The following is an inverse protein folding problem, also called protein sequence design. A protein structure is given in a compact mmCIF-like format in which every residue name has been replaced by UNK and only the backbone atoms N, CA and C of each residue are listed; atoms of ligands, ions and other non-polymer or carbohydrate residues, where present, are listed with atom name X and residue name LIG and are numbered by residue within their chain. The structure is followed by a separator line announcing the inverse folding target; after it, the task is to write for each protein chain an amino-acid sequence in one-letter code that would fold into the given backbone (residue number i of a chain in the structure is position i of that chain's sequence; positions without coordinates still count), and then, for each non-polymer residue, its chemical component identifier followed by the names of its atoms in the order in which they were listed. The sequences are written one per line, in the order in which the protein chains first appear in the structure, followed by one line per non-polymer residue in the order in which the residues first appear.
data_IF_329265042717
#
_entry.id   IF_329265042717
#
_cell.length_a   1.000
_cell.length_b   1.000
_cell.length_c   1.000
_cell.angle_alpha   90.00
_cell.angle_beta   90.00
_cell.angle_gamma   90.00
#
_symmetry.space_group_name_H-M   'P 1'
#
loop_
_entity.id
_entity.type
_entity.pdbx_description
1 polymer ?
#
# COMPACT_ATOMS: atom_id res chain seq x y z
N UNK A 1 38.79 12.33 22.44
CA UNK A 1 37.59 12.82 22.79
C UNK A 1 36.49 11.65 23.13
N UNK A 2 35.53 12.42 23.84
CA UNK A 2 34.75 10.96 24.61
C UNK A 2 33.67 10.48 23.60
N UNK A 3 33.39 9.50 22.85
CA UNK A 3 32.71 8.86 21.78
C UNK A 3 31.26 8.29 22.59
N UNK A 4 30.17 8.72 21.78
CA UNK A 4 28.70 8.90 21.92
C UNK A 4 28.56 7.58 20.92
N UNK A 5 27.99 6.26 21.46
CA UNK A 5 27.39 5.55 20.80
C UNK A 5 25.68 5.45 20.80
N UNK A 6 25.11 4.88 19.60
CA UNK A 6 23.69 4.67 19.68
C UNK A 6 23.86 3.30 19.19
N UNK A 7 23.27 2.44 19.66
CA UNK A 7 23.19 0.80 19.34
C UNK A 7 21.57 0.39 19.33
N UNK A 8 21.28 -0.13 18.15
CA UNK A 8 20.41 -0.32 17.96
C UNK A 8 20.16 -1.60 17.46
N UNK A 9 19.30 -2.47 18.12
CA UNK A 9 19.40 -4.15 18.41
C UNK A 9 17.87 -3.85 17.79
N UNK A 10 17.59 -4.14 16.30
CA UNK A 10 16.40 -4.75 15.62
C UNK A 10 15.85 -5.77 16.30
N UNK A 11 14.49 -5.85 15.78
CA UNK A 11 13.78 -6.57 16.60
C UNK A 11 13.42 -7.15 17.85
N UNK A 12 14.43 -6.59 18.94
CA UNK A 12 14.43 -5.98 20.06
C UNK A 12 12.82 -5.82 20.64
N UNK A 13 11.82 -6.41 21.20
CA UNK A 13 10.93 -5.56 22.04
C UNK A 13 10.86 -6.10 23.20
N UNK A 14 9.82 -5.55 24.43
CA UNK A 14 9.93 -5.87 25.64
C UNK A 14 8.45 -6.30 25.68
N UNK A 15 8.32 -7.81 25.85
CA UNK A 15 6.92 -8.33 26.03
C UNK A 15 7.04 -9.26 27.36
N UNK A 16 6.03 -10.21 27.77
CA UNK A 16 5.91 -10.92 29.09
C UNK A 16 6.45 -12.07 28.62
N UNK A 17 7.11 -12.79 29.56
CA UNK A 17 7.52 -14.04 29.23
C UNK A 17 6.44 -15.04 28.60
N UNK A 18 6.81 -16.00 27.64
CA UNK A 18 6.32 -17.00 27.20
C UNK A 18 6.17 -18.01 26.05
N UNK A 19 6.29 -19.12 25.74
CA UNK A 19 6.85 -20.17 25.03
C UNK A 19 7.35 -19.40 23.75
N UNK A 20 6.98 -18.76 22.83
CA UNK A 20 7.54 -18.18 21.89
C UNK A 20 8.60 -16.61 21.51
N UNK A 21 8.47 -16.07 23.05
CA UNK A 21 9.40 -15.28 23.35
C UNK A 21 11.21 -15.36 24.02
N UNK A 22 11.44 -15.59 22.21
CA UNK A 22 13.06 -15.63 22.38
C UNK A 22 13.83 -15.21 23.21
N UNK A 23 13.87 -13.49 23.57
CA UNK A 23 14.34 -13.03 24.03
C UNK A 23 13.94 -13.22 25.90
N UNK A 24 13.25 -13.39 26.06
CA UNK A 24 13.11 -14.21 27.60
C UNK A 24 13.46 -15.87 27.89
N UNK A 25 13.74 -16.38 26.98
CA UNK A 25 14.35 -17.60 26.90
C UNK A 25 16.33 -17.53 26.51
N UNK A 26 16.45 -16.10 25.87
CA UNK A 26 17.99 -16.02 25.76
C UNK A 26 18.35 -15.53 26.74
N UNK A 27 20.26 -16.44 27.04
CA UNK A 27 20.76 -15.81 28.18
C UNK A 27 21.67 -14.90 27.53
N UNK A 28 21.12 -13.46 28.13
CA UNK A 28 21.77 -11.78 27.68
C UNK A 28 22.44 -11.47 28.57
N UNK A 29 23.80 -11.82 28.80
CA UNK A 29 24.21 -11.33 29.96
C UNK A 29 24.90 -9.70 29.89
N UNK A 30 24.79 -9.63 28.73
CA UNK A 30 25.71 -7.81 28.78
C UNK A 30 24.38 -7.12 28.75
N UNK A 31 23.07 -7.27 28.32
CA UNK A 31 21.63 -6.31 28.03
C UNK A 31 21.15 -6.69 29.16
N UNK A 32 20.97 -8.20 29.93
CA UNK A 32 20.83 -7.68 31.69
C UNK A 32 21.56 -6.78 32.68
N UNK A 33 23.25 -7.28 32.56
CA UNK A 33 23.67 -6.16 33.14
C UNK A 33 23.69 -4.91 33.02
N UNK A 34 23.47 -4.24 31.77
CA UNK A 34 23.52 -2.89 31.29
C UNK A 34 21.97 -2.38 31.72
N UNK A 35 21.13 -3.35 31.86
CA UNK A 35 19.28 -2.99 32.16
C UNK A 35 19.42 -2.94 33.33
N UNK A 36 20.49 -3.70 34.65
CA UNK A 36 20.03 -3.33 36.02
C UNK A 36 20.89 -2.25 36.67
N UNK A 37 22.25 -2.52 36.04
CA UNK A 37 23.29 -1.31 36.79
C UNK A 37 23.13 0.06 35.65
N UNK A 38 22.30 0.54 34.81
CA UNK A 38 22.19 2.00 34.54
C UNK A 38 20.92 2.28 34.29
N UNK A 39 20.82 3.58 33.77
CA UNK A 39 19.24 4.29 33.63
C UNK A 39 18.49 3.82 32.32
N UNK A 40 17.30 3.26 32.87
CA UNK A 40 16.55 2.50 31.08
C UNK A 40 15.09 2.92 31.46
N UNK A 41 14.54 3.04 30.62
CA UNK A 41 13.41 3.12 30.04
C UNK A 41 12.67 2.71 28.76
N UNK A 42 11.23 2.44 28.88
CA UNK A 42 10.80 1.73 27.68
C UNK A 42 10.31 3.18 26.46
N UNK A 43 10.27 2.55 25.05
CA UNK A 43 9.76 3.16 24.33
C UNK A 43 8.92 3.18 23.48
N UNK A 44 7.51 4.00 22.97
CA UNK A 44 6.77 2.98 22.33
C UNK A 44 7.30 3.16 20.78
N UNK A 45 7.48 2.31 19.96
CA UNK A 45 8.23 1.93 18.49
C UNK A 45 7.08 1.12 18.25
N UNK A 46 5.72 2.03 17.79
CA UNK A 46 4.25 1.28 16.83
C UNK A 46 3.47 2.52 16.96
N UNK A 47 2.52 2.28 16.07
CA UNK A 47 1.17 3.03 15.75
C UNK A 47 1.52 4.73 15.79
N UNK A 48 0.59 5.33 16.34
CA UNK A 48 0.61 6.70 16.37
C UNK A 48 1.85 7.20 16.92
N UNK A 49 2.67 6.96 17.69
CA UNK A 49 3.84 6.99 18.80
C UNK A 49 4.79 7.52 17.41
N UNK A 50 5.00 6.70 15.88
CA UNK A 50 6.00 6.26 15.12
C UNK A 50 5.38 7.10 13.91
N UNK A 51 4.08 7.73 13.97
CA UNK A 51 3.63 7.98 12.98
C UNK A 51 2.81 6.94 11.96
N UNK A 52 2.58 5.76 12.71
CA UNK A 52 1.76 5.09 11.79
C UNK A 52 0.56 5.09 11.99
N UNK A 53 -1.00 4.44 11.71
CA UNK A 53 -2.27 4.38 11.83
C UNK A 53 -2.69 3.51 13.28
N UNK A 54 -3.41 3.93 14.09
CA UNK A 54 -3.31 3.35 15.14
C UNK A 54 -2.53 2.45 15.80
N UNK A 55 -2.51 1.14 16.13
CA UNK A 55 -1.45 0.04 17.39
C UNK A 55 -0.79 -0.65 15.70
N UNK A 56 -0.47 -0.55 14.62
CA UNK A 56 0.19 -0.84 13.53
C UNK A 56 1.13 -1.16 14.23
N UNK A 57 2.16 -2.09 13.94
CA UNK A 57 3.36 -2.70 14.25
C UNK A 57 4.66 -1.54 13.80
N UNK A 58 5.16 -1.64 13.77
CA UNK A 58 6.69 -0.94 13.74
C UNK A 58 7.37 -1.67 12.44
N UNK A 59 8.62 -1.10 11.99
CA UNK A 59 9.08 -1.77 11.41
C UNK A 59 10.90 -0.76 11.11
N UNK A 60 11.64 -1.54 10.77
CA UNK A 60 13.10 -0.99 10.59
C UNK A 60 13.52 0.85 10.14
N UNK A 61 12.04 0.79 8.87
CA UNK A 61 12.18 2.27 8.01
C UNK A 61 11.40 3.00 8.80
N UNK A 62 10.69 2.44 9.44
CA UNK A 62 9.35 4.07 10.77
C UNK A 62 10.34 3.82 11.33
N UNK A 63 11.18 3.00 12.41
CA UNK A 63 11.76 3.41 13.46
C UNK A 63 13.42 4.58 13.35
N UNK A 64 14.21 3.80 12.05
CA UNK A 64 15.32 4.04 12.21
C UNK A 64 15.13 6.00 11.45
N UNK A 65 13.84 5.75 10.48
CA UNK A 65 13.84 7.47 10.20
C UNK A 65 13.60 8.20 12.11
N UNK A 66 12.47 7.36 12.35
CA UNK A 66 11.68 8.59 13.43
C UNK A 66 13.00 8.59 14.87
N UNK A 67 13.86 7.79 14.84
CA UNK A 67 15.02 8.19 16.02
C UNK A 67 16.03 8.93 15.46
N UNK A 68 16.80 8.65 13.92
CA UNK A 68 17.51 9.69 13.20
C UNK A 68 16.98 11.04 12.96
N UNK A 69 15.51 11.14 12.65
CA UNK A 69 14.81 12.64 12.86
C UNK A 69 14.49 13.28 14.16
N UNK A 70 14.66 12.23 15.40
CA UNK A 70 14.14 13.29 16.61
C UNK A 70 13.22 13.56 16.82
N UNK A 71 12.14 13.17 16.38
CA UNK A 71 10.76 13.57 16.05
C UNK A 71 9.86 12.80 15.08
N UNK A 72 8.71 13.16 15.25
CA UNK A 72 7.59 11.81 14.87
C UNK A 72 7.44 11.78 13.38
N UNK A 73 7.92 10.96 12.45
CA UNK A 73 7.65 11.23 11.43
C UNK A 73 6.26 10.38 10.96
N UNK A 74 5.65 11.26 10.38
CA UNK A 74 4.25 10.64 9.63
C UNK A 74 4.49 9.54 8.05
N UNK A 75 4.05 8.59 8.12
CA UNK A 75 3.88 7.87 7.05
C UNK A 75 3.37 8.10 5.98
N UNK A 76 3.72 8.31 4.67
CA UNK A 76 2.59 8.81 3.74
C UNK A 76 1.20 8.38 3.15
N UNK A 77 1.18 6.98 4.11
CA UNK A 77 -0.36 6.46 3.72
C UNK A 77 -1.20 6.71 5.68
N UNK A 78 -0.19 7.53 6.55
CA UNK A 78 -1.28 8.14 7.52
C UNK A 78 -1.51 9.28 7.25
N UNK A 79 -0.75 10.14 6.40
CA UNK A 79 -0.75 11.61 5.83
C UNK A 79 -1.67 11.69 4.89
N UNK A 80 -2.13 10.68 3.89
CA UNK A 80 -3.30 10.54 3.37
C UNK A 80 -4.58 10.20 4.01
N UNK A 81 -4.57 9.10 4.56
CA UNK A 81 -5.66 8.46 5.32
C UNK A 81 -6.21 9.76 6.05
N UNK A 82 -5.22 10.61 6.92
CA UNK A 82 -5.72 12.20 7.33
C UNK A 82 -6.24 13.09 6.68
N UNK A 83 -5.55 13.19 5.61
CA UNK A 83 -6.53 14.19 4.18
C UNK A 83 -7.52 13.40 4.20
N UNK A 84 -8.02 12.23 3.51
CA UNK A 84 -9.15 11.75 4.02
C UNK A 84 -10.09 11.80 4.48
N UNK A 85 -9.53 11.51 5.72
CA UNK A 85 -10.47 12.02 7.41
C UNK A 85 -11.16 13.37 7.08
N UNK A 86 -10.20 14.50 6.78
CA UNK A 86 -10.07 15.38 7.56
C UNK A 86 -10.88 16.42 6.29
N UNK A 87 -11.15 15.78 5.10
CA UNK A 87 -11.82 16.37 3.99
C UNK A 87 -10.59 16.97 2.61
N UNK A 88 -9.56 17.44 3.45
CA UNK A 88 -8.71 17.75 2.90
C UNK A 88 -7.83 17.37 1.14
N UNK A 89 -7.78 16.16 1.51
CA UNK A 89 -7.68 15.25 0.24
C UNK A 89 -8.46 15.74 -1.15
N UNK A 90 -10.00 15.93 -0.28
CA UNK A 90 -10.75 16.34 -2.31
C UNK A 90 -10.56 17.84 -1.85
N UNK A 91 -9.64 18.87 -1.75
CA UNK A 91 -9.65 20.14 -2.20
C UNK A 91 -7.92 19.92 -2.64
N UNK A 92 -7.24 19.14 -3.12
CA UNK A 92 -5.98 18.54 -3.44
C UNK A 92 -6.06 19.26 -4.96
N UNK A 93 -5.40 20.85 -5.06
CA UNK A 93 -5.10 21.07 -6.12
C UNK A 93 -4.90 20.95 -7.23
N UNK A 94 -4.00 19.19 -7.47
CA UNK A 94 -3.24 18.36 -8.07
C UNK A 94 -4.32 17.61 -8.77
N UNK A 95 -5.28 17.01 -8.02
CA UNK A 95 -6.10 16.38 -8.27
C UNK A 95 -7.51 16.63 -9.27
N UNK A 96 -7.42 17.89 -8.65
CA UNK A 96 -8.83 19.09 -9.00
C UNK A 96 -8.10 19.80 -10.87
N UNK A 97 -7.02 20.16 -10.68
CA UNK A 97 -6.05 20.15 -12.25
C UNK A 97 -6.47 18.77 -13.07
N UNK A 98 -5.97 17.63 -12.47
CA UNK A 98 -5.79 16.73 -13.62
C UNK A 98 -7.47 16.42 -13.97
N UNK A 99 -8.53 16.24 -13.43
CA UNK A 99 -9.85 16.13 -13.57
C UNK A 99 -9.79 17.64 -14.57
N UNK A 100 -9.97 18.39 -14.60
CA UNK A 100 -9.96 19.43 -14.94
C UNK A 100 -9.43 19.45 -16.40
N UNK A 101 -8.33 18.97 -16.48
CA UNK A 101 -6.98 19.07 -17.63
C UNK A 101 -7.97 18.13 -18.54
N UNK A 102 -8.20 16.89 -17.60
CA UNK A 102 -8.81 15.44 -18.76
C UNK A 102 -10.53 16.13 -19.28
N UNK A 103 -11.45 16.79 -18.64
CA UNK A 103 -12.44 17.14 -19.08
C UNK A 103 -12.07 18.47 -20.52
N UNK A 104 -11.18 19.27 -19.84
CA UNK A 104 -10.55 20.60 -21.32
C UNK A 104 -10.88 19.61 -22.29
N UNK A 105 -10.30 18.73 -22.22
CA UNK A 105 -9.08 17.93 -23.47
C UNK A 105 -10.42 16.83 -24.07
N UNK A 106 -11.49 16.67 -23.45
CA UNK A 106 -11.98 15.07 -23.55
C UNK A 106 -11.44 14.24 -23.79
N UNK A 107 -10.62 13.99 -22.66
CA UNK A 107 -10.00 12.93 -22.80
C UNK A 107 -10.32 11.96 -21.37
N UNK A 108 -9.86 10.80 -21.15
CA UNK A 108 -10.38 9.67 -20.18
C UNK A 108 -9.11 10.49 -19.18
N UNK A 109 -9.51 10.03 -17.61
CA UNK A 109 -8.94 10.04 -16.27
C UNK A 109 -7.95 8.85 -16.23
N UNK A 110 -6.75 8.59 -16.55
CA UNK A 110 -6.40 7.27 -15.86
C UNK A 110 -5.73 7.14 -14.63
N UNK A 111 -6.42 6.12 -13.70
CA UNK A 111 -5.70 6.36 -12.54
C UNK A 111 -5.52 4.42 -12.55
N UNK A 112 -4.05 4.64 -12.24
CA UNK A 112 -3.24 3.06 -11.97
C UNK A 112 -2.85 3.10 -10.74
N UNK A 113 -2.46 1.76 -10.10
CA UNK A 113 -2.06 1.45 -8.80
C UNK A 113 -2.39 -0.13 -8.36
N UNK A 114 -1.73 -0.51 -7.05
CA UNK A 114 -1.98 -1.55 -6.72
C UNK A 114 -3.37 -1.91 -5.94
N UNK A 115 -4.26 -2.82 -6.14
CA UNK A 115 -5.49 -2.71 -5.71
C UNK A 115 -5.82 -4.27 -4.47
N UNK A 116 -5.87 -3.67 -3.40
CA UNK A 116 -5.48 -4.74 -1.72
C UNK A 116 -5.79 -4.12 -0.52
N UNK A 117 -6.22 -4.28 0.47
CA UNK A 117 -5.85 -3.66 1.58
C UNK A 117 -4.40 -4.19 2.44
N UNK A 118 -3.56 -4.47 1.56
CA UNK A 118 -2.27 -5.09 2.27
C UNK A 118 -1.52 -3.48 2.89
N UNK A 119 -1.89 -2.67 2.53
CA UNK A 119 -1.28 -1.21 3.07
C UNK A 119 0.21 -0.68 3.36
N UNK A 120 1.17 -1.27 2.42
CA UNK A 120 2.35 -1.76 1.91
C UNK A 120 2.70 -0.72 0.93
N UNK A 121 2.10 -0.91 -0.38
CA UNK A 121 2.12 -0.04 -1.09
C UNK A 121 0.83 0.97 -1.54
N UNK A 122 -0.07 0.96 -1.62
CA UNK A 122 -1.52 1.16 -1.87
C UNK A 122 -2.58 1.02 -0.60
N UNK A 123 -3.80 1.72 -0.93
CA UNK A 123 -4.67 1.88 -0.08
C UNK A 123 -6.43 1.53 -0.61
N UNK A 124 -7.47 0.71 -1.09
CA UNK A 124 -8.27 0.62 -1.63
C UNK A 124 -9.36 1.54 -1.12
N UNK A 125 -8.68 2.20 0.18
CA UNK A 125 -9.53 3.17 0.13
C UNK A 125 -9.28 4.44 -0.08
N UNK A 126 -7.90 4.85 -0.51
CA UNK A 126 -7.20 5.92 -1.30
C UNK A 126 -8.30 5.56 -3.03
N UNK A 127 -8.30 4.84 -3.37
CA UNK A 127 -8.71 4.81 -4.41
C UNK A 127 -10.10 5.28 -4.62
N UNK A 128 -10.97 4.79 -3.17
CA UNK A 128 -12.60 4.63 -3.34
C UNK A 128 -12.55 5.96 -3.05
N UNK A 129 -11.81 6.94 -2.10
CA UNK A 129 -11.64 8.92 -2.45
C UNK A 129 -11.41 9.47 -3.75
N UNK A 130 -10.36 9.00 -4.52
CA UNK A 130 -10.70 9.06 -5.63
C UNK A 130 -11.58 9.82 -6.47
N UNK A 131 -12.34 8.02 -6.46
CA UNK A 131 -14.02 7.87 -7.12
C UNK A 131 -14.49 9.07 -6.70
N UNK A 132 -14.89 8.84 -5.18
CA UNK A 132 -15.30 10.06 -4.85
C UNK A 132 -15.46 11.56 -5.24
N UNK A 133 -14.16 11.97 -5.28
CA UNK A 133 -13.84 13.05 -6.04
C UNK A 133 -14.10 13.70 -7.16
N UNK A 134 -13.94 12.17 -8.11
CA UNK A 134 -14.20 12.01 -9.50
C UNK A 134 -16.25 12.06 -9.82
N UNK A 135 -16.50 12.03 -8.87
CA UNK A 135 -18.27 11.75 -8.90
C UNK A 135 -18.32 12.84 -8.00
N UNK A 136 -17.95 13.98 -7.37
CA UNK A 136 -18.41 15.11 -6.73
C UNK A 136 -17.93 16.56 -7.55
N UNK A 137 -16.87 15.94 -8.54
CA UNK A 137 -16.57 16.74 -9.74
C UNK A 137 -17.52 16.49 -11.32
N UNK A 138 -18.45 15.74 -11.11
CA UNK A 138 -19.46 15.19 -12.04
C UNK A 138 -18.20 14.82 -13.07
N UNK A 139 -17.53 13.92 -12.79
CA UNK A 139 -16.51 13.92 -13.97
C UNK A 139 -16.35 11.83 -14.13
N UNK A 140 -17.17 11.11 -14.83
CA UNK A 140 -17.17 10.21 -15.26
C UNK A 140 -16.43 8.96 -16.06
N UNK A 141 -15.72 9.77 -16.77
CA UNK A 141 -14.73 9.18 -18.19
C UNK A 141 -13.22 9.17 -17.50
N UNK A 142 -13.68 7.71 -16.35
CA UNK A 142 -12.47 7.25 -15.91
C UNK A 142 -11.80 5.87 -16.35
N UNK A 143 -10.42 5.82 -16.43
CA UNK A 143 -10.10 4.17 -16.78
C UNK A 143 -9.48 3.72 -15.84
N UNK A 144 -9.78 2.56 -15.48
CA UNK A 144 -8.77 2.37 -14.37
C UNK A 144 -7.97 0.82 -14.66
N UNK A 145 -6.63 1.21 -14.62
CA UNK A 145 -5.54 0.11 -14.20
C UNK A 145 -4.98 -0.47 -13.68
N UNK A 146 -5.26 -1.78 -13.06
CA UNK A 146 -5.49 -2.23 -11.56
C UNK A 146 -4.45 -2.96 -11.72
N UNK A 147 -3.31 -3.12 -10.34
CA UNK A 147 -2.22 -4.22 -10.23
C UNK A 147 -2.75 -5.17 -9.03
N UNK A 148 -2.94 -6.27 -9.39
CA UNK A 148 -3.56 -7.02 -8.13
C UNK A 148 -2.35 -7.78 -7.56
N UNK A 149 -2.40 -8.07 -6.35
CA UNK A 149 -1.68 -7.84 -5.08
C UNK A 149 -0.76 -9.46 -4.98
N UNK A 150 -1.96 -10.24 -4.23
CA UNK A 150 -1.40 -12.11 -3.77
C UNK A 150 0.02 -11.74 -3.08
N UNK A 151 0.44 -10.91 -2.49
CA UNK A 151 2.05 -10.74 -1.87
C UNK A 151 1.86 -9.93 -0.54
N UNK A 152 1.37 -9.15 -0.25
CA UNK A 152 1.26 -8.33 0.90
C UNK A 152 -0.62 -8.59 1.44
N UNK A 153 -1.51 -9.36 0.53
CA UNK A 153 -2.57 -10.13 0.91
C UNK A 153 -2.52 -11.73 0.50
N UNK A 154 -3.00 -12.67 0.75
CA UNK A 154 -3.23 -13.88 0.56
C UNK A 154 -3.51 -14.06 -0.72
N UNK A 155 -2.60 -14.74 -1.65
CA UNK A 155 -2.26 -15.61 -3.04
C UNK A 155 -3.66 -15.28 -3.70
N UNK A 156 -4.70 -15.53 -3.09
CA UNK A 156 -5.94 -15.90 -3.81
C UNK A 156 -6.82 -14.88 -3.48
N UNK A 157 -6.73 -13.38 -3.54
CA UNK A 157 -7.70 -12.45 -2.87
C UNK A 157 -8.13 -11.61 -3.43
N UNK A 158 -7.68 -11.14 -4.58
CA UNK A 158 -7.56 -10.57 -5.62
C UNK A 158 -9.37 -10.09 -5.88
N UNK A 159 -9.54 -11.11 -6.79
CA UNK A 159 -11.37 -11.30 -6.61
C UNK A 159 -12.22 -10.18 -5.55
N UNK A 160 -11.76 -10.30 -4.55
CA UNK A 160 -12.54 -9.77 -3.51
C UNK A 160 -12.58 -8.12 -3.45
N UNK A 161 -11.21 -7.76 -3.89
CA UNK A 161 -11.12 -6.30 -4.02
C UNK A 161 -11.63 -5.94 -5.29
N UNK A 162 -11.22 -6.27 -6.38
CA UNK A 162 -12.24 -6.28 -7.51
C UNK A 162 -13.30 -5.66 -7.59
N UNK A 163 -14.42 -7.10 -6.83
CA UNK A 163 -15.55 -6.97 -6.77
C UNK A 163 -15.88 -5.88 -5.62
N UNK A 164 -15.10 -5.23 -5.45
CA UNK A 164 -15.50 -4.28 -4.17
C UNK A 164 -15.49 -3.02 -4.70
N UNK A 165 -14.38 -3.30 -6.37
CA UNK A 165 -14.43 -1.71 -7.34
C UNK A 165 -15.30 -1.92 -7.68
N UNK A 166 -15.73 -2.82 -8.41
CA UNK A 166 -17.18 -3.17 -9.56
C UNK A 166 -18.16 -2.07 -8.26
N UNK A 167 -18.42 -2.99 -7.68
CA UNK A 167 -19.46 -1.85 -7.06
C UNK A 167 -19.70 -0.80 -6.47
N UNK A 168 -18.50 0.08 -6.59
CA UNK A 168 -18.31 1.40 -6.42
C UNK A 168 -18.63 2.42 -7.57
N UNK A 169 -17.74 1.36 -8.18
CA UNK A 169 -18.12 1.80 -10.00
C UNK A 169 -19.31 1.71 -10.46
N UNK A 170 -20.14 0.89 -9.83
CA UNK A 170 -21.77 0.89 -10.18
C UNK A 170 -22.44 1.89 -9.43
N UNK A 171 -21.94 1.76 -7.99
CA UNK A 171 -23.27 2.80 -7.16
C UNK A 171 -22.68 4.64 -7.84
N UNK A 172 -21.22 4.68 -8.28
CA UNK A 172 -21.55 6.08 -8.17
C UNK A 172 -21.15 6.39 -10.27
N UNK A 173 -21.53 5.30 -10.33
CA UNK A 173 -20.95 5.27 -12.37
C UNK A 173 -19.70 6.01 -12.63
N UNK A 174 -18.82 6.40 -12.38
CA UNK A 174 -17.41 6.46 -11.90
C UNK A 174 -16.91 5.72 -12.73
N UNK A 175 -16.07 5.47 -14.05
CA UNK A 175 -15.34 5.22 -15.09
C UNK A 175 -15.45 3.72 -15.47
N UNK A 176 -14.26 3.15 -15.36
CA UNK A 176 -14.11 1.25 -15.42
C UNK A 176 -13.37 0.58 -15.27
N UNK A 177 -13.21 -0.68 -15.40
CA UNK A 177 -11.96 -1.54 -15.03
C UNK A 177 -11.68 -1.36 -16.94
N UNK A 178 -10.30 -0.76 -17.14
CA UNK A 178 -9.61 -0.87 -18.46
C UNK A 178 -8.53 -1.87 -18.18
N UNK A 179 -7.55 -1.89 -17.05
CA UNK A 179 -6.34 -2.95 -17.18
C UNK A 179 -6.09 -3.98 -15.62
N UNK A 180 -6.26 -5.54 -16.50
CA UNK A 180 -6.16 -5.83 -15.00
C UNK A 180 -4.17 -6.51 -15.70
N UNK A 181 -3.33 -6.45 -14.11
CA UNK A 181 -1.95 -7.12 -14.30
C UNK A 181 -1.25 -7.51 -12.71
N UNK A 182 -0.88 -8.51 -12.80
CA UNK A 182 -0.13 -8.87 -11.51
C UNK A 182 0.71 -7.97 -11.30
N UNK A 183 1.50 -7.64 -9.92
CA UNK A 183 2.39 -6.77 -9.43
C UNK A 183 3.54 -7.31 -10.31
N UNK A 184 3.75 -8.50 -10.30
CA UNK A 184 4.92 -8.87 -10.73
C UNK A 184 5.25 -8.09 -11.94
N UNK A 185 4.33 -8.27 -12.84
CA UNK A 185 4.74 -7.31 -13.94
C UNK A 185 4.68 -6.15 -14.07
N UNK A 186 3.81 -5.58 -13.24
CA UNK A 186 3.35 -4.12 -13.14
C UNK A 186 4.17 -3.07 -11.70
N UNK A 187 4.65 -3.91 -10.93
CA UNK A 187 5.52 -3.36 -10.05
C UNK A 187 6.57 -3.65 -9.77
N UNK A 188 7.68 -4.16 -11.23
CA UNK A 188 9.04 -4.55 -10.97
C UNK A 188 10.15 -3.92 -9.95
N UNK A 189 10.74 -4.11 -9.65
CA UNK A 189 11.66 -3.33 -8.96
C UNK A 189 13.34 -3.55 -9.09
N UNK A 190 13.40 -4.72 -10.21
CA UNK A 190 15.04 -5.44 -10.33
C UNK A 190 14.67 -5.12 -12.26
N UNK A 191 14.85 -4.31 -12.58
CA UNK A 191 15.23 -3.78 -13.82
C UNK A 191 14.34 -4.85 -14.82
N UNK A 192 13.54 -5.32 -14.42
CA UNK A 192 13.07 -6.60 -15.42
C UNK A 192 11.65 -5.94 -16.51
N UNK A 193 12.72 -5.37 -17.70
CA UNK A 193 11.65 -4.59 -18.27
C UNK A 193 11.18 -5.59 -19.23
N UNK A 194 11.33 -6.87 -19.41
CA UNK A 194 10.65 -7.67 -20.04
C UNK A 194 8.99 -7.82 -19.43
N UNK A 195 9.13 -7.50 -17.80
CA UNK A 195 8.22 -7.43 -16.95
C UNK A 195 7.28 -6.66 -17.26
N UNK A 196 7.90 -5.46 -17.20
CA UNK A 196 7.21 -4.22 -17.10
C UNK A 196 6.92 -4.06 -18.81
N UNK A 197 7.51 -4.40 -19.97
CA UNK A 197 6.77 -4.17 -21.52
C UNK A 197 5.31 -4.78 -21.28
N UNK A 198 4.94 -5.99 -20.58
CA UNK A 198 3.66 -6.59 -20.72
C UNK A 198 2.70 -5.86 -20.60
N UNK A 199 2.91 -5.19 -18.78
CA UNK A 199 1.80 -4.47 -18.40
C UNK A 199 1.61 -2.92 -19.08
N UNK A 200 2.66 -2.28 -19.67
CA UNK A 200 3.02 -1.26 -20.39
C UNK A 200 2.04 -1.54 -22.17
N UNK A 201 2.00 -2.44 -22.69
CA UNK A 201 1.57 -2.93 -23.85
C UNK A 201 0.09 -3.36 -23.61
N UNK A 202 -0.30 -3.62 -22.15
CA UNK A 202 -1.73 -3.88 -21.82
C UNK A 202 -2.51 -3.22 -21.59
N UNK A 203 -1.68 -1.53 -20.95
CA UNK A 203 -2.64 -0.80 -20.61
C UNK A 203 -2.34 0.77 -21.70
N UNK A 204 -1.16 0.82 -22.80
CA UNK A 204 -1.29 1.41 -24.21
C UNK A 204 -1.45 1.03 -24.97
N UNK A 205 -0.94 0.08 -25.51
CA UNK A 205 -1.54 -1.05 -27.05
C UNK A 205 -2.38 -1.99 -26.49
N UNK A 206 -3.27 -1.71 -25.69
CA UNK A 206 -4.76 -2.77 -25.24
C UNK A 206 -4.04 -4.27 -25.80
N UNK A 207 -2.80 -4.56 -25.94
CA UNK A 207 -2.43 -5.80 -26.09
C UNK A 207 -1.75 -6.61 -24.55
N UNK A 208 -2.32 -8.04 -24.91
CA UNK A 208 -2.63 -8.89 -23.70
C UNK A 208 -4.13 -9.79 -23.85
N UNK A 209 -4.33 -10.86 -23.09
CA UNK A 209 -5.47 -11.08 -23.11
C UNK A 209 -7.03 -10.82 -22.47
N UNK A 210 -8.00 -10.64 -23.04
CA UNK A 210 -9.47 -10.05 -23.27
C UNK A 210 -10.30 -10.40 -22.05
N UNK A 211 -10.78 -10.00 -21.33
CA UNK A 211 -12.37 -10.66 -20.35
C UNK A 211 -13.21 -9.76 -20.54
N UNK A 212 -14.57 -10.15 -20.88
CA UNK A 212 -15.72 -9.76 -20.48
C UNK A 212 -16.48 -9.23 -19.10
N UNK A 213 -15.38 -9.66 -17.99
CA UNK A 213 -15.26 -9.52 -16.77
C UNK A 213 -14.10 -9.73 -15.63
N UNK A 214 -14.29 -8.96 -14.52
CA UNK A 214 -13.11 -9.55 -13.50
C UNK A 214 -13.18 -10.54 -12.95
N UNK A 215 -14.82 -11.49 -12.46
CA UNK A 215 -14.73 -12.58 -12.38
C UNK A 215 -13.99 -13.34 -13.15
N UNK A 216 -14.40 -13.55 -14.58
CA UNK A 216 -13.50 -14.42 -15.38
C UNK A 216 -11.97 -14.37 -15.27
N UNK A 217 -11.41 -12.96 -15.54
CA UNK A 217 -9.96 -13.02 -15.13
C UNK A 217 -9.35 -13.64 -14.00
N UNK A 218 -9.66 -13.53 -12.90
CA UNK A 218 -9.62 -14.59 -11.89
C UNK A 218 -10.14 -15.91 -11.62
N UNK A 219 -11.29 -16.45 -12.10
CA UNK A 219 -11.16 -17.17 -11.97
C UNK A 219 -10.78 -18.98 -13.18
N UNK A 220 -10.10 -18.15 -14.63
CA UNK A 220 -8.99 -18.49 -15.59
C UNK A 220 -7.89 -18.78 -14.84
N UNK A 221 -7.19 -17.83 -15.03
CA UNK A 221 -6.42 -17.84 -14.09
C UNK A 221 -5.93 -18.82 -12.90
N UNK A 222 -6.78 -18.55 -11.54
CA UNK A 222 -6.85 -19.75 -10.85
C UNK A 222 -6.88 -20.81 -11.27
N UNK A 223 -7.28 -21.26 -12.05
CA UNK A 223 -7.37 -22.48 -12.78
C UNK A 223 -6.49 -23.03 -13.34
N UNK A 224 -5.67 -22.23 -13.79
CA UNK A 224 -4.26 -22.46 -14.28
C UNK A 224 -3.18 -22.57 -13.59
N UNK A 225 -3.60 -22.42 -12.08
CA UNK A 225 -2.71 -22.04 -11.01
C UNK A 225 -1.53 -20.60 -10.84
N UNK A 226 -2.41 -19.93 -11.77
CA UNK A 226 -2.06 -18.51 -11.78
C UNK A 226 -2.10 -18.01 -10.32
N UNK A 227 -1.85 -17.26 -9.52
CA UNK A 227 -1.99 -16.63 -8.04
C UNK A 227 -2.47 -14.93 -9.05
N UNK A 228 -2.99 -14.13 -7.96
CA UNK A 228 -3.02 -12.83 -7.74
C UNK A 228 -1.60 -12.41 -8.45
N UNK A 229 -0.44 -11.88 -7.83
CA UNK A 229 0.84 -11.60 -8.13
C UNK A 229 1.01 -11.57 -9.87
N UNK A 230 0.94 -13.14 -9.92
CA UNK A 230 1.57 -13.19 -11.51
C UNK A 230 -0.02 -12.98 -13.02
N UNK A 231 -0.77 -12.50 -12.29
CA UNK A 231 -1.89 -12.30 -13.38
C UNK A 231 -0.82 -11.45 -14.82
N UNK A 232 -1.00 -12.14 -15.93
CA UNK A 232 -0.35 -11.63 -17.10
C UNK A 232 -0.79 -10.01 -17.64
#
# INVERSE_FOLDING_TARGET
MKKVILIILDGWGLAPAWAGNAISFSRTPTISSITKNYANTALFAHGSYVGLPGHEMGNSEVGHLNIGAGRKILQDSSVINSAIKNTSFYKNDYFIKAIENAKKSNRPLHIMGLLSNGMVHSSIEHLFALIDLCETKNFKNVRFHLFSDGRDTPPKSGIIFFSRLEDKITQTGVGKIATISGRFYAMDRDNNFSRISKATDAIVNSKGDTANSVKKVFSFNYEQNITDEYIP
#
